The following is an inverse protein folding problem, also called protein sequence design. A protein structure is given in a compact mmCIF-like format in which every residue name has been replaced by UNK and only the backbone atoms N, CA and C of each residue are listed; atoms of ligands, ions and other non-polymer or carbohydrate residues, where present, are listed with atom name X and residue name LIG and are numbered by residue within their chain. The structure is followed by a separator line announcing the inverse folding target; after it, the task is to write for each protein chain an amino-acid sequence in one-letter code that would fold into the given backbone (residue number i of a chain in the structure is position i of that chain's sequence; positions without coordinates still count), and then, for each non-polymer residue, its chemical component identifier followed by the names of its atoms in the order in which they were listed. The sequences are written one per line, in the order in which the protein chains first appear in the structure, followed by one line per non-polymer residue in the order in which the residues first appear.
data_IF_463248748474
#
_entry.id   IF_463248748474
#
_cell.length_a   1.000
_cell.length_b   1.000
_cell.length_c   1.000
_cell.angle_alpha   90.00
_cell.angle_beta   90.00
_cell.angle_gamma   90.00
#
_symmetry.space_group_name_H-M   'P 1'
#
loop_
_entity.id
_entity.type
_entity.pdbx_description
1 polymer ?
#
# COMPACT_ATOMS: atom_id res chain seq x y z
N UNK A 1 -9.39 -13.27 33.47
CA UNK A 1 -9.74 -12.74 31.88
C UNK A 1 -9.20 -11.07 31.95
N UNK A 2 -8.14 -11.05 30.51
CA UNK A 2 -8.23 -9.60 30.22
C UNK A 2 -9.00 -9.37 29.73
N UNK A 3 -9.74 -8.50 29.94
CA UNK A 3 -11.36 -8.18 28.86
C UNK A 3 -10.34 -6.68 28.05
N UNK A 4 -10.39 -7.14 27.10
CA UNK A 4 -10.06 -5.92 26.26
C UNK A 4 -11.19 -4.80 26.38
N UNK A 5 -10.59 -3.48 26.85
CA UNK A 5 -11.52 -2.47 26.91
C UNK A 5 -12.22 -2.21 25.54
N UNK A 6 -13.67 -1.49 25.61
CA UNK A 6 -14.17 -1.45 24.36
C UNK A 6 -13.51 -0.71 23.03
N UNK A 7 -12.67 0.52 23.73
CA UNK A 7 -11.85 1.75 22.67
C UNK A 7 -10.81 0.80 21.95
N UNK A 8 -10.27 -0.49 23.22
CA UNK A 8 -9.29 -1.47 22.39
C UNK A 8 -9.59 -2.52 20.81
N UNK A 9 -10.59 -2.87 21.49
CA UNK A 9 -11.32 -3.66 20.50
C UNK A 9 -11.95 -2.88 19.53
N UNK A 10 -12.32 -2.21 19.33
CA UNK A 10 -12.55 -1.29 18.16
C UNK A 10 -11.30 -0.78 17.08
N UNK A 11 -9.93 -0.43 17.96
CA UNK A 11 -8.40 -0.21 17.06
C UNK A 11 -8.33 -1.70 16.70
N UNK A 12 -8.50 -2.88 17.35
CA UNK A 12 -7.94 -3.95 17.31
C UNK A 12 -8.90 -4.84 16.00
N UNK A 13 -10.18 -4.63 15.58
CA UNK A 13 -11.60 -5.04 14.88
C UNK A 13 -10.63 -4.16 13.26
N UNK A 14 -10.24 -2.77 13.48
CA UNK A 14 -9.97 -2.07 12.91
C UNK A 14 -8.29 -2.46 11.94
N UNK A 15 -7.53 -3.05 12.96
CA UNK A 15 -5.99 -3.76 12.08
C UNK A 15 -6.59 -4.84 11.94
N UNK A 16 -7.00 -5.79 12.28
CA UNK A 16 -7.34 -7.09 12.13
C UNK A 16 -8.24 -7.02 10.21
N UNK A 17 -8.98 -5.71 10.15
CA UNK A 17 -9.76 -5.91 8.96
C UNK A 17 -8.68 -5.17 7.88
N UNK A 18 -7.80 -3.86 8.13
CA UNK A 18 -6.95 -3.69 7.43
C UNK A 18 -5.43 -4.64 7.08
N UNK A 19 -5.03 -5.66 7.92
CA UNK A 19 -4.45 -6.68 7.64
C UNK A 19 -5.29 -7.88 6.65
N UNK A 20 -6.47 -8.13 6.76
CA UNK A 20 -6.75 -8.58 5.68
C UNK A 20 -6.52 -8.05 4.23
N UNK A 21 -7.24 -7.02 4.19
CA UNK A 21 -7.19 -6.20 2.89
C UNK A 21 -5.60 -6.42 1.91
N UNK A 22 -4.63 -6.02 3.33
CA UNK A 22 -3.28 -5.96 2.99
C UNK A 22 -2.52 -6.90 2.56
N UNK A 23 -3.05 -8.10 3.03
CA UNK A 23 -2.86 -9.58 2.98
C UNK A 23 -3.74 -10.29 1.49
N UNK A 24 -4.67 -10.17 1.39
CA UNK A 24 -5.63 -9.97 -0.10
C UNK A 24 -4.63 -9.22 -1.32
N UNK A 25 -4.24 -8.51 -1.45
CA UNK A 25 -4.02 -7.16 -2.04
C UNK A 25 -1.99 -7.91 -2.24
N UNK A 26 -1.21 -8.18 -1.14
CA UNK A 26 -0.08 -9.23 -1.24
C UNK A 26 -0.58 -9.87 -1.63
N UNK A 27 -1.42 -11.58 -1.83
CA UNK A 27 -1.41 -12.19 -2.43
C UNK A 27 -1.74 -12.06 -3.94
N UNK A 28 -2.43 -11.26 -4.40
CA UNK A 28 -2.75 -10.97 -5.61
C UNK A 28 -1.37 -10.20 -6.37
N UNK A 29 -0.79 -9.29 -6.01
CA UNK A 29 0.59 -9.15 -5.78
C UNK A 29 1.59 -10.10 -6.59
N UNK A 30 2.08 -10.96 -5.59
CA UNK A 30 2.65 -12.03 -6.02
C UNK A 30 2.28 -13.18 -7.04
N UNK A 31 0.97 -13.38 -6.56
CA UNK A 31 0.11 -14.11 -8.45
C UNK A 31 0.79 -13.11 -9.95
N UNK A 32 0.57 -11.79 -9.25
CA UNK A 32 0.99 -11.06 -10.72
C UNK A 32 2.53 -11.06 -11.10
N UNK A 33 3.39 -11.08 -9.96
CA UNK A 33 4.36 -10.78 -10.20
C UNK A 33 4.88 -12.33 -10.77
N UNK A 34 4.43 -13.46 -10.40
CA UNK A 34 4.64 -14.97 -10.84
C UNK A 34 3.87 -15.28 -12.22
N UNK A 35 2.98 -14.10 -13.19
CA UNK A 35 2.75 -14.51 -14.03
C UNK A 35 3.12 -13.89 -15.24
N UNK A 36 3.43 -12.47 -14.21
CA UNK A 36 3.59 -11.32 -15.41
C UNK A 36 4.73 -10.37 -14.74
N UNK A 37 5.93 -10.87 -14.52
CA UNK A 37 6.48 -9.87 -13.76
C UNK A 37 6.79 -8.52 -14.21
N UNK A 38 7.28 -8.52 -15.88
CA UNK A 38 7.89 -7.33 -16.35
C UNK A 38 6.34 -6.37 -16.54
N UNK A 39 5.06 -6.94 -17.07
CA UNK A 39 4.34 -5.90 -17.02
C UNK A 39 4.04 -5.24 -15.58
N UNK A 40 3.71 -6.22 -14.62
CA UNK A 40 3.62 -5.71 -13.39
C UNK A 40 4.53 -4.84 -12.87
N UNK A 41 5.64 -5.16 -13.32
CA UNK A 41 6.78 -4.05 -12.74
C UNK A 41 6.73 -2.79 -13.29
N UNK A 42 6.08 -3.05 -14.57
CA UNK A 42 6.01 -1.92 -15.29
C UNK A 42 5.02 -1.03 -15.18
N UNK A 43 4.17 -1.66 -15.07
CA UNK A 43 2.39 -1.22 -14.60
C UNK A 43 2.67 0.13 -13.22
N UNK A 44 3.39 -0.98 -12.08
CA UNK A 44 3.38 -0.52 -10.84
C UNK A 44 4.57 0.92 -10.91
N UNK A 45 5.90 1.05 -11.39
CA UNK A 45 6.31 2.14 -11.76
C UNK A 45 5.98 3.11 -12.46
N UNK A 46 5.05 2.92 -13.32
CA UNK A 46 3.96 3.75 -13.57
C UNK A 46 2.60 4.31 -12.94
N UNK A 47 2.44 3.41 -11.89
CA UNK A 47 1.33 4.30 -10.64
C UNK A 47 2.41 4.80 -9.66
N UNK A 48 3.51 4.40 -9.43
CA UNK A 48 4.54 5.23 -8.51
C UNK A 48 5.16 6.49 -8.90
N UNK A 49 4.96 6.47 -10.04
CA UNK A 49 5.30 7.66 -10.78
C UNK A 49 4.17 8.77 -10.55
N UNK A 50 3.09 8.10 -10.53
CA UNK A 50 1.83 9.13 -10.34
C UNK A 50 1.29 9.56 -9.18
N UNK A 51 1.51 8.94 -7.88
CA UNK A 51 1.74 9.27 -6.98
C UNK A 51 2.89 10.27 -6.34
N UNK A 52 4.28 10.50 -7.00
CA UNK A 52 4.96 11.37 -7.04
C UNK A 52 4.71 13.00 -7.62
N UNK A 53 4.00 13.11 -8.42
CA UNK A 53 3.09 13.59 -9.38
C UNK A 53 2.11 14.24 -8.19
N UNK A 54 1.79 13.93 -6.96
CA UNK A 54 0.87 14.18 -5.89
C UNK A 54 -0.19 14.08 -5.89
N UNK A 55 -0.80 13.77 -4.69
CA UNK A 55 -2.16 13.27 -4.40
C UNK A 55 -3.02 14.49 -4.29
N UNK A 56 -4.04 14.61 -5.38
CA UNK A 56 -4.63 15.62 -5.43
C UNK A 56 -5.74 16.64 -6.59
N UNK A 57 -5.56 15.16 -7.54
CA UNK A 57 -6.39 15.35 -9.04
C UNK A 57 -8.01 15.41 -8.50
N UNK A 58 -8.44 14.28 -7.60
CA UNK A 58 -9.66 13.49 -7.70
C UNK A 58 -10.08 13.56 -6.24
N UNK A 59 -9.64 14.45 -5.33
CA UNK A 59 -10.58 13.81 -3.64
C UNK A 59 -9.77 13.18 -2.76
N UNK A 60 -8.84 12.46 -3.16
CA UNK A 60 -7.70 11.60 -2.09
C UNK A 60 -6.89 12.94 -1.36
N UNK A 61 -7.26 12.65 -0.53
CA UNK A 61 -6.36 13.78 0.66
C UNK A 61 -6.23 15.55 -0.02
N UNK A 62 -7.90 15.42 0.14
CA UNK A 62 -8.47 17.17 -0.40
C UNK A 62 -7.97 18.00 0.78
N UNK A 63 -7.62 17.22 1.92
CA UNK A 63 -8.10 17.81 3.08
C UNK A 63 -6.54 18.16 3.98
N UNK A 64 -5.13 17.89 3.07
CA UNK A 64 -4.17 17.85 3.35
C UNK A 64 -3.59 19.42 2.73
N UNK A 65 -2.83 19.98 3.29
CA UNK A 65 -1.85 20.69 2.87
C UNK A 65 -0.99 20.37 1.70
N UNK A 66 -0.16 21.29 1.59
CA UNK A 66 0.57 20.94 0.08
C UNK A 66 1.92 19.91 0.73
N UNK A 67 2.53 20.59 1.45
CA UNK A 67 3.59 19.95 2.70
C UNK A 67 3.22 18.78 3.19
N UNK A 68 2.02 18.77 3.79
CA UNK A 68 1.67 17.20 4.03
C UNK A 68 1.22 16.35 2.54
N UNK A 69 0.73 16.12 1.49
CA UNK A 69 0.62 15.92 0.32
C UNK A 69 2.06 15.53 -0.06
N UNK A 70 2.77 16.34 0.11
CA UNK A 70 4.27 16.02 -0.31
C UNK A 70 5.14 14.91 0.20
N UNK A 71 4.73 14.41 1.75
CA UNK A 71 5.40 13.77 2.40
C UNK A 71 4.52 12.32 2.62
N UNK A 72 3.17 12.61 2.24
CA UNK A 72 2.50 11.36 1.75
C UNK A 72 3.24 10.77 0.51
N UNK A 73 2.95 11.51 -0.43
CA UNK A 73 3.56 11.24 -1.85
C UNK A 73 5.02 10.47 -1.41
N UNK A 74 5.62 10.62 -0.75
CA UNK A 74 6.92 10.16 -0.36
C UNK A 74 7.01 8.97 0.48
N UNK A 75 6.26 9.24 1.35
CA UNK A 75 6.10 7.87 1.84
C UNK A 75 5.65 6.64 0.88
N UNK A 76 4.78 7.28 0.52
CA UNK A 76 3.38 6.55 -0.51
C UNK A 76 4.87 5.47 -1.64
N UNK A 77 5.52 6.44 -2.26
CA UNK A 77 6.57 6.14 -2.83
C UNK A 77 7.50 4.70 -2.66
N UNK A 78 8.16 5.14 -1.74
CA UNK A 78 9.29 4.58 -1.14
C UNK A 78 8.40 3.46 -0.44
N UNK A 79 7.31 3.44 -0.32
CA UNK A 79 6.72 1.98 0.60
C UNK A 79 6.51 1.10 -0.99
N UNK A 80 6.09 1.58 -1.81
CA UNK A 80 5.45 0.84 -3.27
C UNK A 80 7.05 0.47 -3.80
N UNK A 81 8.31 1.54 -3.61
CA UNK A 81 9.38 0.56 -4.30
C UNK A 81 9.47 -0.72 -3.51
N UNK A 82 9.49 -0.74 -1.82
CA UNK A 82 9.77 -1.42 -1.21
C UNK A 82 8.74 -2.75 -1.60
N UNK A 83 7.77 -2.45 -1.68
CA UNK A 83 6.49 -3.67 -2.29
C UNK A 83 6.73 -4.56 -3.55
N UNK A 84 7.56 -3.71 -4.71
CA UNK A 84 7.82 -4.58 -5.35
C UNK A 84 9.21 -5.48 -5.55
N UNK A 85 9.97 -4.50 -4.99
CA UNK A 85 11.16 -5.51 -4.62
C UNK A 85 10.96 -6.75 -3.68
N UNK A 86 9.95 -6.94 -2.59
CA UNK A 86 9.72 -7.74 -1.73
C UNK A 86 8.65 -8.75 -2.64
N UNK A 87 7.59 -8.46 -3.32
CA UNK A 87 6.86 -8.77 -4.05
C UNK A 87 7.71 -10.15 -5.26
N UNK A 88 8.69 -9.13 -5.74
CA UNK A 88 9.91 -10.06 -6.88
C UNK A 88 10.37 -11.25 -6.17
N UNK A 89 11.16 -10.99 -5.35
CA UNK A 89 11.75 -11.90 -3.97
C UNK A 89 10.81 -12.91 -3.60
N UNK A 90 9.89 -12.57 -3.61
CA UNK A 90 8.51 -13.88 -2.93
C UNK A 90 8.26 -14.13 -4.19
N UNK A 91 7.87 -14.06 -5.09
CA UNK A 91 7.61 -14.97 -6.70
C UNK A 91 8.56 -15.88 -7.53
N UNK A 92 10.58 -15.18 -7.04
CA UNK A 92 11.08 -15.89 -7.29
C UNK A 92 11.56 -17.50 -6.27
N UNK A 93 11.07 -17.24 -4.81
CA UNK A 93 10.83 -18.39 -3.65
C UNK A 93 10.40 -19.22 -4.06
#
# INVERSE_FOLDING_TARGET
MDDVSPERAVMIRLRARLAVVERAAWFGLVQAMRTQPTETEAYLTAERAKCADGFGTRGWAADLTDAERALLGAEVDAGLASLITDARAEAEG
#
